data_IF_387525377190
#
_entry.id   IF_387525377190
#
_cell.length_a   1.000
_cell.length_b   1.000
_cell.length_c   1.000
_cell.angle_alpha   90.00
_cell.angle_beta   90.00
_cell.angle_gamma   90.00
#
_symmetry.space_group_name_H-M   'P 1'
#
loop_
_entity.id
_entity.type
_entity.pdbx_description
1 polymer ?
#
# COMPACT_ATOMS: atom_id res chain seq x y z
N UNK A 1 -11.27 -48.80 -10.82
CA UNK A 1 -10.96 -48.24 -9.57
C UNK A 1 -11.06 -46.53 -10.48
N UNK A 2 -12.23 -45.88 -10.65
CA UNK A 2 -12.76 -44.83 -11.34
C UNK A 2 -12.17 -43.48 -10.12
N UNK A 3 -10.97 -42.94 -10.60
CA UNK A 3 -10.95 -41.72 -10.00
C UNK A 3 -11.80 -40.68 -10.32
N UNK A 4 -12.02 -39.25 -9.21
CA UNK A 4 -12.69 -38.04 -9.34
C UNK A 4 -12.31 -37.81 -10.51
N UNK A 5 -13.33 -37.03 -11.09
CA UNK A 5 -12.96 -36.48 -12.54
C UNK A 5 -12.35 -34.82 -11.85
N UNK A 6 -11.42 -34.20 -12.42
CA UNK A 6 -10.57 -32.98 -12.23
C UNK A 6 -12.26 -32.00 -12.53
N UNK A 7 -12.30 -30.28 -11.25
CA UNK A 7 -13.19 -29.62 -11.67
C UNK A 7 -12.63 -29.11 -13.34
N UNK A 8 -13.61 -28.88 -13.95
CA UNK A 8 -13.34 -28.89 -15.42
C UNK A 8 -13.54 -26.94 -14.94
N UNK A 9 -12.20 -26.57 -15.38
CA UNK A 9 -12.14 -25.32 -15.65
C UNK A 9 -13.10 -24.48 -16.50
N UNK A 10 -14.26 -24.08 -15.57
CA UNK A 10 -15.34 -23.12 -16.62
C UNK A 10 -14.57 -21.99 -17.20
N UNK A 11 -14.48 -22.01 -18.72
CA UNK A 11 -14.00 -20.79 -19.16
C UNK A 11 -14.83 -19.68 -19.22
N UNK A 12 -14.08 -18.84 -18.49
CA UNK A 12 -14.60 -17.31 -19.16
C UNK A 12 -14.45 -17.13 -20.68
N UNK A 13 -15.54 -16.87 -21.32
CA UNK A 13 -16.14 -16.68 -22.28
C UNK A 13 -14.82 -15.67 -23.06
N UNK A 14 -14.10 -15.66 -23.79
CA UNK A 14 -12.94 -14.96 -24.66
C UNK A 14 -13.42 -13.68 -24.91
N UNK A 15 -14.64 -13.37 -25.24
CA UNK A 15 -15.67 -12.40 -25.32
C UNK A 15 -15.45 -11.81 -24.12
N UNK A 16 -15.03 -11.74 -23.23
CA UNK A 16 -14.93 -11.24 -21.91
C UNK A 16 -13.70 -10.41 -21.81
N UNK A 17 -12.62 -10.85 -22.39
CA UNK A 17 -11.33 -10.08 -22.32
C UNK A 17 -11.03 -9.12 -23.22
N UNK A 18 -10.80 -7.99 -22.59
CA UNK A 18 -10.71 -7.01 -24.22
C UNK A 18 -9.46 -7.45 -25.28
N UNK A 19 -8.57 -8.10 -24.73
CA UNK A 19 -7.64 -8.18 -25.77
C UNK A 19 -7.48 -9.63 -26.15
N UNK A 20 -8.63 -10.54 -26.07
CA UNK A 20 -8.38 -11.96 -26.73
C UNK A 20 -7.57 -12.53 -25.72
N UNK A 21 -6.84 -12.59 -25.06
CA UNK A 21 -5.47 -13.13 -24.69
C UNK A 21 -5.95 -13.68 -23.04
N UNK A 22 -6.12 -15.21 -23.48
CA UNK A 22 -6.71 -15.56 -22.14
C UNK A 22 -4.95 -16.44 -21.78
N UNK A 23 -4.51 -16.14 -20.63
CA UNK A 23 -3.41 -16.67 -19.70
C UNK A 23 -3.73 -17.75 -19.11
N UNK A 24 -3.06 -18.87 -18.52
CA UNK A 24 -3.19 -19.37 -17.56
C UNK A 24 -2.42 -18.86 -16.74
N UNK A 25 -3.15 -19.10 -15.11
CA UNK A 25 -2.63 -18.31 -14.06
C UNK A 25 -2.66 -19.18 -12.99
N UNK A 26 -1.66 -19.74 -12.54
CA UNK A 26 -2.18 -21.03 -11.42
C UNK A 26 -3.18 -21.84 -11.68
N UNK A 27 -3.12 -22.48 -12.69
CA UNK A 27 -4.06 -23.41 -13.44
C UNK A 27 -5.81 -23.06 -13.55
N UNK A 28 -5.93 -21.44 -13.55
CA UNK A 28 -7.01 -21.06 -13.75
C UNK A 28 -6.61 -20.12 -15.35
N UNK A 29 -7.63 -20.17 -16.12
CA UNK A 29 -7.57 -19.48 -17.35
C UNK A 29 -8.14 -18.14 -17.02
N UNK A 30 -7.21 -17.16 -16.98
CA UNK A 30 -7.61 -15.56 -16.73
C UNK A 30 -7.51 -14.71 -18.18
N UNK A 31 -8.32 -13.01 -18.39
CA UNK A 31 -7.83 -12.17 -19.10
C UNK A 31 -6.79 -11.96 -18.81
N UNK A 32 -5.52 -11.19 -19.61
CA UNK A 32 -4.40 -10.89 -19.36
C UNK A 32 -4.59 -9.50 -19.02
N UNK A 33 -4.27 -8.81 -18.10
CA UNK A 33 -4.19 -7.74 -17.57
C UNK A 33 -4.19 -6.33 -18.57
N UNK A 34 -4.40 -5.74 -18.16
CA UNK A 34 -4.19 -4.29 -19.01
C UNK A 34 -3.09 -3.63 -18.90
N UNK A 35 -2.19 -2.99 -19.44
CA UNK A 35 -0.92 -1.73 -19.77
C UNK A 35 -1.57 -0.88 -18.01
N UNK A 36 -0.14 -0.64 -17.71
CA UNK A 36 -0.12 0.49 -17.04
C UNK A 36 -1.20 1.66 -17.63
N UNK A 37 -1.54 3.23 -17.03
CA UNK A 37 -2.04 4.01 -17.52
C UNK A 37 -0.42 4.90 -17.42
N UNK A 38 -0.76 5.92 -18.27
CA UNK A 38 0.91 6.51 -18.93
C UNK A 38 1.06 7.55 -18.23
N UNK A 39 0.11 8.08 -16.97
CA UNK A 39 0.47 9.70 -15.39
C UNK A 39 0.35 8.75 -14.14
N UNK A 40 0.66 7.15 -14.42
CA UNK A 40 0.86 6.46 -12.64
C UNK A 40 2.45 7.19 -12.33
N UNK A 41 2.72 7.29 -11.04
CA UNK A 41 3.73 7.61 -10.42
C UNK A 41 4.90 6.54 -10.81
N UNK A 42 6.15 6.93 -10.90
CA UNK A 42 7.30 5.96 -11.39
C UNK A 42 7.23 5.42 -9.86
N UNK A 43 7.99 4.05 -10.20
CA UNK A 43 8.51 3.13 -9.61
C UNK A 43 8.21 1.59 -8.97
N UNK A 44 9.03 1.00 -8.94
CA UNK A 44 9.08 -0.06 -8.79
C UNK A 44 8.47 -1.16 -8.92
N UNK A 45 7.20 -0.70 -8.42
CA UNK A 45 6.02 -1.11 -8.41
C UNK A 45 5.28 -1.59 -9.86
N UNK A 46 5.98 -0.77 -10.95
CA UNK A 46 5.35 -0.86 -12.18
C UNK A 46 5.75 -1.92 -13.20
N UNK A 47 6.73 -2.53 -12.53
CA UNK A 47 7.41 -3.90 -13.12
C UNK A 47 6.55 -5.20 -12.57
N UNK A 48 5.87 -5.15 -11.41
CA UNK A 48 4.78 -6.19 -11.17
C UNK A 48 3.85 -6.28 -10.36
N UNK A 49 3.19 -4.74 -11.22
CA UNK A 49 1.97 -4.17 -11.26
C UNK A 49 1.44 -4.09 -12.30
N UNK A 50 0.47 -4.42 -12.76
CA UNK A 50 -0.90 -4.10 -13.97
C UNK A 50 -2.10 -3.61 -13.79
N UNK A 51 -2.51 -2.96 -15.10
CA UNK A 51 -3.87 -2.37 -14.88
C UNK A 51 -3.96 -1.14 -13.75
N UNK A 52 -2.53 -0.26 -13.90
CA UNK A 52 -2.66 0.42 -12.38
C UNK A 52 -3.15 2.04 -13.44
N UNK A 53 -4.02 2.80 -12.61
CA UNK A 53 -4.29 3.98 -12.87
C UNK A 53 -4.60 4.94 -11.71
N UNK A 54 -4.08 6.11 -11.78
CA UNK A 54 -4.30 7.30 -10.77
C UNK A 54 -5.89 7.82 -10.82
N UNK A 55 -6.69 7.70 -9.63
CA UNK A 55 -8.43 8.70 -9.67
C UNK A 55 -7.94 9.78 -8.64
N UNK A 56 -8.66 10.99 -8.97
CA UNK A 56 -9.00 11.74 -7.74
C UNK A 56 -9.98 11.16 -6.83
N UNK A 57 -9.96 11.03 -5.82
CA UNK A 57 -11.01 11.13 -4.80
C UNK A 57 -11.48 12.18 -4.15
N UNK A 58 -13.00 12.74 -4.20
CA UNK A 58 -13.22 13.66 -3.88
C UNK A 58 -13.97 13.76 -2.26
N UNK A 59 -13.02 13.51 -1.33
CA UNK A 59 -13.89 13.60 0.09
C UNK A 59 -14.45 15.10 -0.12
N UNK A 60 -15.95 15.46 -0.09
CA UNK A 60 -16.99 16.14 0.29
C UNK A 60 -17.90 15.89 0.01
N UNK A 61 -18.93 15.55 1.28
CA UNK A 61 -20.53 15.24 1.47
C UNK A 61 -20.94 16.77 0.45
N UNK A 62 -22.20 16.72 -0.30
CA UNK A 62 -22.74 17.37 -0.91
C UNK A 62 -23.73 18.19 0.20
N UNK A 63 -22.72 19.29 0.76
CA UNK A 63 -22.99 20.24 1.56
C UNK A 63 -24.50 21.24 1.17
N UNK A 64 -25.68 20.23 1.61
CA UNK A 64 -26.55 21.36 1.83
C UNK A 64 -26.65 22.21 2.45
N UNK A 65 -26.40 23.67 2.19
CA UNK A 65 -26.23 24.58 2.70
C UNK A 65 -25.44 25.79 2.19
N UNK A 66 -25.69 26.46 1.65
CA UNK A 66 -25.58 28.08 1.29
C UNK A 66 -23.74 28.87 1.83
N UNK A 67 -22.93 27.95 2.28
CA UNK A 67 -21.48 28.71 2.66
C UNK A 67 -20.53 28.27 1.86
N UNK A 68 -19.68 29.20 1.70
CA UNK A 68 -18.80 29.10 0.06
C UNK A 68 -18.04 27.62 1.00
N UNK A 69 -17.29 26.83 0.15
CA UNK A 69 -16.95 25.76 -0.03
C UNK A 69 -15.64 26.13 0.96
N UNK A 70 -15.91 25.48 1.98
CA UNK A 70 -13.81 25.68 3.24
C UNK A 70 -13.52 24.45 2.46
N UNK A 71 -12.49 24.19 1.73
CA UNK A 71 -11.04 23.48 0.71
C UNK A 71 -11.72 22.16 0.40
N UNK A 72 -12.15 22.20 -0.42
CA UNK A 72 -12.79 20.52 -1.27
C UNK A 72 -11.05 19.87 -0.95
N UNK A 73 -10.42 18.75 -0.12
CA UNK A 73 -9.56 18.26 -0.07
C UNK A 73 -9.58 17.04 -1.19
N UNK A 74 -9.10 17.11 -2.48
CA UNK A 74 -8.89 16.00 -3.27
C UNK A 74 -7.48 15.11 -2.80
N UNK A 75 -8.29 13.86 -2.86
CA UNK A 75 -6.51 12.67 -2.77
C UNK A 75 -6.54 12.08 -3.96
N UNK A 76 -5.22 12.16 -4.29
CA UNK A 76 -5.51 11.06 -5.36
C UNK A 76 -4.69 10.10 -5.17
N UNK A 77 -5.22 8.18 -5.63
CA UNK A 77 -4.96 7.32 -5.26
C UNK A 77 -4.76 6.79 -6.41
N UNK A 78 -3.47 6.04 -6.21
CA UNK A 78 -2.98 4.87 -7.04
C UNK A 78 -4.47 3.35 -6.93
N UNK A 79 -4.20 3.19 -8.34
CA UNK A 79 -5.41 1.45 -8.31
C UNK A 79 -4.98 0.56 -9.05
N UNK A 80 -4.31 -0.67 -8.66
CA UNK A 80 -3.82 -1.36 -9.77
C UNK A 80 -4.94 -2.69 -9.63
N UNK A 81 -5.44 -3.06 -10.59
CA UNK A 81 -6.01 -4.54 -10.45
C UNK A 81 -5.06 -5.89 -10.47
N UNK A 82 -4.15 -5.87 -10.90
CA UNK A 82 -2.95 -6.84 -10.67
C UNK A 82 -2.04 -7.08 -10.56
N UNK A 83 -1.33 -6.62 -9.17
CA UNK A 83 -0.16 -6.77 -8.50
C UNK A 83 0.03 -8.20 -8.25
N UNK A 84 1.33 -8.62 -9.04
CA UNK A 84 2.14 -9.99 -8.41
C UNK A 84 2.33 -10.46 -6.94
N UNK A 85 1.90 -11.47 -6.31
CA UNK A 85 2.12 -11.87 -5.52
C UNK A 85 3.30 -13.27 -5.13
N UNK A 86 4.25 -13.43 -3.93
CA UNK A 86 5.19 -14.32 -3.99
C UNK A 86 4.74 -15.81 -4.31
N UNK A 87 3.36 -16.37 -4.65
CA UNK A 87 2.81 -17.70 -4.48
C UNK A 87 2.44 -17.57 -6.02
N UNK A 88 2.89 -16.68 -7.00
CA UNK A 88 2.34 -16.75 -8.37
C UNK A 88 1.13 -16.09 -8.66
N UNK A 89 0.18 -15.91 -7.93
CA UNK A 89 -1.12 -15.31 -8.03
C UNK A 89 -0.82 -13.58 -8.49
N UNK A 90 -2.07 -12.93 -8.55
CA UNK A 90 -2.67 -11.28 -8.59
C UNK A 90 -3.68 -11.19 -7.88
N UNK A 91 -3.33 -9.98 -7.50
CA UNK A 91 -4.45 -9.60 -6.82
C UNK A 91 -4.32 -7.79 -6.65
N UNK A 92 -5.70 -7.21 -6.98
CA UNK A 92 -5.76 -5.67 -6.90
C UNK A 92 -4.96 -4.95 -5.38
N UNK A 93 -4.81 -4.10 -5.58
CA UNK A 93 -3.75 -3.31 -4.55
C UNK A 93 -4.57 -1.97 -4.92
N UNK A 94 -4.65 -1.11 -3.96
CA UNK A 94 -4.83 0.52 -4.11
C UNK A 94 -3.77 1.47 -2.73
N UNK A 95 -3.46 2.54 -3.21
CA UNK A 95 -2.55 3.16 -2.46
C UNK A 95 -2.93 4.36 -2.48
N UNK A 96 -3.33 5.74 -0.94
CA UNK A 96 -3.10 6.73 -0.81
C UNK A 96 -1.75 7.83 -1.62
N UNK A 97 -1.60 8.10 -2.79
CA UNK A 97 -0.48 9.09 -3.27
C UNK A 97 0.49 10.28 -2.42
N UNK A 98 -0.69 10.89 -1.37
CA UNK A 98 -0.33 11.76 -0.45
C UNK A 98 0.65 10.81 0.79
N UNK A 99 0.79 9.49 1.09
CA UNK A 99 1.14 8.77 2.20
C UNK A 99 2.74 8.36 1.45
N UNK A 100 2.94 8.86 0.17
CA UNK A 100 4.38 8.61 -0.65
C UNK A 100 5.15 9.53 -1.62
N UNK A 101 5.56 10.59 -0.61
CA UNK A 101 5.73 11.77 -1.31
C UNK A 101 7.43 11.35 -1.13
N UNK A 102 8.35 12.19 -2.59
CA UNK A 102 9.53 11.95 -2.32
C UNK A 102 10.14 12.79 -1.14
N UNK A 103 11.34 11.62 -1.44
CA UNK A 103 12.22 10.72 -1.50
C UNK A 103 11.62 9.57 -1.90
N UNK A 104 10.27 9.03 -1.51
CA UNK A 104 10.41 8.00 -1.50
C UNK A 104 9.29 7.23 -2.79
N UNK A 105 9.39 6.01 -2.80
CA UNK A 105 8.94 5.19 -4.04
C UNK A 105 7.78 4.23 -3.59
N UNK A 106 6.96 3.80 -4.73
CA UNK A 106 6.10 3.02 -4.58
C UNK A 106 6.91 1.46 -4.90
N UNK A 107 6.25 0.13 -4.04
CA UNK A 107 7.36 -0.84 -4.36
C UNK A 107 6.16 -2.00 -4.28
N UNK A 108 5.99 -3.15 -4.81
CA UNK A 108 4.93 -4.06 -4.76
C UNK A 108 5.53 -4.84 -3.65
N UNK A 109 5.10 -5.09 -2.60
CA UNK A 109 5.58 -6.30 -1.91
C UNK A 109 3.54 -7.27 -1.37
N UNK A 110 4.30 -8.43 -2.23
CA UNK A 110 3.49 -10.25 -2.20
C UNK A 110 1.97 -9.20 -2.77
N UNK A 111 2.08 -8.69 -3.58
CA UNK A 111 0.38 -7.43 -3.82
C UNK A 111 -0.03 -6.73 -2.68
N UNK A 112 0.80 -5.92 -2.28
CA UNK A 112 0.71 -4.96 -1.32
C UNK A 112 1.45 -3.80 -1.80
N UNK A 113 1.28 -2.77 -2.04
CA UNK A 113 2.13 -1.59 -2.21
C UNK A 113 2.30 -0.71 -0.55
N UNK A 114 3.57 -0.34 -1.15
CA UNK A 114 4.61 0.00 0.08
C UNK A 114 5.17 1.26 -0.44
N UNK A 115 5.10 2.10 0.37
CA UNK A 115 6.08 3.04 0.05
C UNK A 115 7.39 2.80 0.58
N UNK A 116 8.52 2.64 -0.24
CA UNK A 116 9.87 2.66 0.45
C UNK A 116 10.86 4.02 0.09
N UNK A 117 12.11 3.83 0.89
CA UNK A 117 13.04 5.16 0.54
C UNK A 117 12.27 6.45 1.47
N UNK A 118 11.89 6.30 2.41
CA UNK A 118 11.58 7.37 2.80
C UNK A 118 12.55 7.64 4.35
N UNK A 119 13.24 8.59 4.66
CA UNK A 119 14.38 8.95 5.23
C UNK A 119 13.03 8.93 6.81
N UNK A 120 14.21 8.63 7.84
CA UNK A 120 13.94 8.86 9.03
C UNK A 120 14.41 10.15 9.42
N UNK A 121 13.60 11.01 9.93
CA UNK A 121 14.20 12.55 10.16
C UNK A 121 14.84 12.67 11.35
N UNK A 122 16.26 13.25 11.44
CA UNK A 122 17.11 13.15 12.34
C UNK A 122 17.81 11.48 13.47
N UNK A 123 18.04 10.98 12.58
CA UNK A 123 18.15 9.38 13.24
C UNK A 123 19.27 9.71 14.05
N UNK A 124 20.09 10.77 14.91
CA UNK A 124 20.59 10.58 15.70
C UNK A 124 19.73 11.41 17.07
N UNK A 125 18.83 12.07 16.87
CA UNK A 125 17.57 12.06 17.85
C UNK A 125 16.27 11.56 18.02
N UNK A 126 16.31 9.88 16.69
CA UNK A 126 15.32 8.96 17.64
C UNK A 126 15.89 8.28 18.68
N UNK A 127 15.36 7.69 19.54
CA UNK A 127 15.23 6.49 20.09
C UNK A 127 15.38 5.29 19.93
N UNK A 128 16.68 4.85 20.62
CA UNK A 128 16.98 3.40 19.71
C UNK A 128 15.63 2.15 19.80
N UNK A 129 15.56 1.44 18.94
CA UNK A 129 14.40 0.72 19.48
C UNK A 129 14.42 -0.56 17.88
N UNK A 130 13.76 -1.75 18.18
CA UNK A 130 13.45 -2.88 16.86
C UNK A 130 12.57 -1.86 16.12
N UNK A 131 11.80 -0.91 16.32
CA UNK A 131 10.77 -0.16 15.17
C UNK A 131 11.70 0.09 14.36
N UNK A 132 13.09 0.50 14.27
CA UNK A 132 14.04 1.21 13.30
C UNK A 132 14.26 0.34 11.72
N UNK A 133 13.64 -0.60 12.35
CA UNK A 133 14.11 -2.24 11.36
C UNK A 133 12.52 -2.08 10.00
N UNK A 134 11.58 -1.84 10.77
CA UNK A 134 10.25 -2.09 10.27
C UNK A 134 9.43 -0.72 9.91
N UNK A 135 9.73 0.50 10.46
CA UNK A 135 9.27 1.68 10.28
C UNK A 135 9.80 2.73 9.24
N UNK A 136 8.99 3.56 8.53
CA UNK A 136 10.06 4.69 8.28
C UNK A 136 9.18 5.97 8.44
N UNK A 137 9.99 6.69 7.63
CA UNK A 137 9.32 8.32 7.95
C UNK A 137 9.02 8.86 9.45
N UNK A 138 9.99 8.35 10.43
CA UNK A 138 10.43 8.60 11.49
C UNK A 138 10.53 9.91 12.13
N UNK A 139 9.93 10.60 13.06
CA UNK A 139 10.29 12.08 13.55
C UNK A 139 9.81 12.34 15.03
N UNK A 140 10.68 12.54 15.65
CA UNK A 140 10.17 13.33 17.39
C UNK A 140 9.79 14.24 17.13
N UNK A 141 8.68 14.55 17.48
CA UNK A 141 7.59 15.72 17.60
C UNK A 141 8.06 16.54 18.84
N UNK A 142 7.69 18.04 18.76
CA UNK A 142 7.46 19.14 19.94
C UNK A 142 6.86 17.68 21.11
N UNK A 143 6.90 17.74 22.47
CA UNK A 143 6.05 17.20 23.27
C UNK A 143 6.60 15.95 23.47
N UNK A 144 7.80 15.46 23.10
CA UNK A 144 8.58 13.71 23.35
C UNK A 144 7.49 13.07 22.37
N UNK A 145 6.58 13.07 21.80
CA UNK A 145 5.92 12.25 20.35
C UNK A 145 6.71 11.53 19.79
N UNK A 146 7.02 10.08 19.31
CA UNK A 146 7.66 9.78 18.26
C UNK A 146 6.58 9.34 17.31
N UNK A 147 6.17 10.02 16.29
CA UNK A 147 5.25 9.71 14.99
C UNK A 147 6.52 9.25 13.76
N UNK A 148 5.78 7.62 13.06
CA UNK A 148 6.50 7.48 12.09
C UNK A 148 4.80 6.94 10.96
N UNK A 149 5.37 7.75 9.65
CA UNK A 149 4.46 7.39 8.59
C UNK A 149 4.33 6.05 7.80
N UNK A 150 4.96 5.21 8.33
CA UNK A 150 5.34 3.66 7.83
C UNK A 150 5.94 2.88 8.36
N UNK A 151 5.09 2.34 9.19
CA UNK A 151 4.99 1.40 10.52
C UNK A 151 4.31 0.09 9.50
N UNK A 152 5.24 -1.33 9.92
CA UNK A 152 4.72 -2.34 8.96
C UNK A 152 4.05 -3.13 9.81
N UNK A 153 2.71 -3.29 9.35
CA UNK A 153 1.64 -4.50 9.99
C UNK A 153 2.10 -5.83 9.95
N UNK A 154 1.32 -6.88 10.56
CA UNK A 154 1.56 -8.24 10.02
C UNK A 154 0.72 -8.64 8.94
N UNK A 155 0.04 -8.03 8.40
CA UNK A 155 -0.38 -8.12 7.30
C UNK A 155 0.16 -7.16 5.81
N UNK A 156 1.37 -7.03 5.97
CA UNK A 156 2.07 -6.37 5.31
C UNK A 156 1.20 -4.84 5.08
N UNK A 157 0.78 -4.21 4.94
CA UNK A 157 0.42 -2.85 5.22
C UNK A 157 1.39 -2.21 5.83
N UNK A 158 1.45 -1.02 5.19
CA UNK A 158 2.03 0.24 6.45
C UNK A 158 1.25 1.12 7.10
N UNK A 159 1.44 1.58 8.08
CA UNK A 159 0.21 2.36 9.09
C UNK A 159 1.00 3.49 9.55
N UNK A 160 0.17 4.48 9.66
CA UNK A 160 0.65 5.29 10.46
C UNK A 160 0.89 5.31 12.49
N UNK A 161 1.77 5.33 13.13
CA UNK A 161 1.89 5.23 14.25
C UNK A 161 2.63 6.50 15.34
N UNK A 162 2.07 6.57 16.20
CA UNK A 162 2.36 7.85 17.14
C UNK A 162 2.37 7.08 18.30
N UNK A 163 3.42 6.87 19.42
CA UNK A 163 3.83 7.17 20.73
C UNK A 163 4.33 8.00 22.12
N UNK A 164 4.01 8.22 22.79
CA UNK A 164 4.39 9.38 23.89
C UNK A 164 5.85 8.55 24.69
N UNK A 165 7.12 8.99 24.03
CA UNK A 165 8.09 8.51 24.88
C UNK A 165 8.47 8.82 26.65
N UNK A 166 7.56 10.06 26.93
CA UNK A 166 7.61 9.95 28.44
C UNK A 166 6.46 9.03 29.02
N UNK A 167 5.82 7.77 28.75
CA UNK A 167 5.06 6.81 28.86
C UNK A 167 6.09 5.53 28.98
N UNK A 168 7.35 5.46 27.84
CA UNK A 168 7.89 4.64 28.13
C UNK A 168 8.61 4.17 29.13
N UNK A 169 8.91 4.07 30.02
CA UNK A 169 9.78 4.02 31.89
C UNK A 169 10.94 3.64 31.24
N UNK A 170 11.60 4.34 31.77
CA UNK A 170 13.57 4.53 31.78
C UNK A 170 14.06 4.16 30.13
N UNK A 171 13.72 4.95 29.31
CA UNK A 171 14.47 4.95 28.24
C UNK A 171 14.01 3.54 27.32
N UNK A 172 12.73 3.01 27.51
CA UNK A 172 12.53 1.79 26.77
C UNK A 172 12.75 1.49 25.44
N UNK A 173 13.43 0.91 25.35
CA UNK A 173 13.30 0.46 23.35
C UNK A 173 12.16 0.40 22.90
N UNK A 174 11.83 1.26 21.98
CA UNK A 174 10.39 1.28 21.39
C UNK A 174 10.71 0.07 20.43
N UNK A 175 9.59 -0.80 19.67
CA UNK A 175 9.30 -1.77 18.71
C UNK A 175 8.05 -1.51 17.89
N UNK A 176 8.35 -2.48 16.95
CA UNK A 176 6.69 -2.18 16.35
C UNK A 176 6.49 -3.65 16.31
N UNK A 177 4.66 -3.50 16.83
CA UNK A 177 3.72 -4.51 17.01
C UNK A 177 3.20 -4.23 15.90
N UNK A 178 2.79 -4.81 15.09
CA UNK A 178 1.91 -5.09 14.02
C UNK A 178 1.34 -3.98 13.51
N UNK A 179 2.06 -2.61 13.15
CA UNK A 179 1.78 -1.29 12.75
C UNK A 179 1.71 -0.02 14.15
N UNK A 180 1.84 -0.80 15.11
CA UNK A 180 1.55 0.29 16.37
C UNK A 180 2.89 -0.08 17.12
N UNK A 181 3.61 1.46 17.83
CA UNK A 181 4.73 1.44 17.96
C UNK A 181 4.41 1.55 19.47
N UNK A 182 5.25 0.43 20.32
CA UNK A 182 5.07 0.18 21.87
C UNK A 182 6.22 0.38 22.31
N UNK A 183 5.98 0.66 23.74
CA UNK A 183 7.40 0.10 24.71
C UNK A 183 7.38 -1.07 25.09
#
# INVERSE_FOLDING_TARGET
GHGPASPSSVLLSSDSCQSNLVENIQSELRCQPRPNEGDIPEGPYAQSCLGCRVSVARSGAPGGGGSPPTTTMTTRVLSCTDCSTMSGGRREAVYDLSRCQLPGKLDNNNGILKCIGVPNHGTRSLPPGGYLNSCAGCVVEKGMMLRCTHCEAADGRQVESVVSLDECEGKGRIDNRNGDLVC
#
